data_IF_214324433580
#
_entry.id   IF_214324433580
#
_cell.length_a   1.000
_cell.length_b   1.000
_cell.length_c   1.000
_cell.angle_alpha   90.00
_cell.angle_beta   90.00
_cell.angle_gamma   90.00
#
_symmetry.space_group_name_H-M   'P 1'
#
loop_
_entity.id
_entity.type
_entity.pdbx_description
1 polymer ?
#
# COMPACT_ATOMS: atom_id res chain seq x y z
N UNK A 1 26.36 21.47 35.11
CA UNK A 1 26.94 20.57 33.98
C UNK A 1 25.61 20.32 32.99
N UNK A 2 25.34 20.85 31.77
CA UNK A 2 24.59 20.56 30.56
C UNK A 2 24.56 19.41 30.25
N UNK A 3 23.77 18.24 31.23
CA UNK A 3 24.09 16.61 30.80
C UNK A 3 23.22 16.88 29.18
N UNK A 4 24.15 16.98 27.90
CA UNK A 4 23.94 16.63 26.77
C UNK A 4 23.06 15.31 25.99
N UNK A 5 22.10 15.40 26.28
CA UNK A 5 20.97 13.97 25.25
C UNK A 5 21.79 14.03 24.12
N UNK A 6 22.51 12.82 24.05
CA UNK A 6 22.49 11.93 22.42
C UNK A 6 20.98 11.49 22.16
N UNK A 7 20.66 12.02 20.87
CA UNK A 7 19.61 11.15 20.84
C UNK A 7 19.92 9.19 19.81
N UNK A 8 19.43 8.49 20.36
CA UNK A 8 19.98 7.08 19.37
C UNK A 8 19.39 6.95 18.00
N UNK A 9 18.56 7.73 17.75
CA UNK A 9 17.46 8.50 16.79
C UNK A 9 17.22 9.36 16.13
N UNK A 10 17.18 9.84 14.84
CA UNK A 10 16.80 11.76 14.52
C UNK A 10 16.04 11.13 13.35
N UNK A 11 15.00 12.22 12.97
CA UNK A 11 14.10 12.67 12.04
C UNK A 11 15.49 11.88 10.44
N UNK A 12 16.19 13.37 10.25
CA UNK A 12 16.79 13.07 9.41
C UNK A 12 17.64 11.77 9.40
N UNK A 13 17.80 11.06 10.25
CA UNK A 13 18.53 9.59 10.39
C UNK A 13 17.55 8.54 9.98
N UNK A 14 16.09 8.58 9.88
CA UNK A 14 14.87 8.25 9.83
C UNK A 14 14.90 8.38 8.36
N UNK A 15 14.52 9.48 7.91
CA UNK A 15 14.43 9.82 6.49
C UNK A 15 15.36 9.27 5.48
N UNK A 16 16.59 9.39 5.48
CA UNK A 16 17.65 8.32 5.44
C UNK A 16 17.57 6.81 5.25
N UNK A 17 17.02 6.18 5.84
CA UNK A 17 16.94 4.64 6.12
C UNK A 17 15.42 4.60 4.54
N UNK A 18 13.95 5.52 5.24
CA UNK A 18 13.40 5.44 4.25
C UNK A 18 13.37 5.27 2.71
N UNK A 19 14.80 6.57 2.64
CA UNK A 19 14.91 6.89 1.03
C UNK A 19 15.80 5.47 0.35
N UNK A 20 16.28 4.76 1.32
CA UNK A 20 16.97 3.61 1.28
C UNK A 20 15.93 2.36 0.90
N UNK A 21 14.73 2.49 1.56
CA UNK A 21 13.60 1.17 0.97
C UNK A 21 13.18 1.65 -0.54
N UNK A 22 12.60 0.41 -1.30
CA UNK A 22 12.36 0.49 -2.61
C UNK A 22 11.12 0.40 -2.61
N UNK A 23 10.32 1.76 -3.07
CA UNK A 23 9.13 1.21 -3.25
C UNK A 23 8.42 -0.06 -3.85
N UNK A 24 7.16 -0.34 -3.00
CA UNK A 24 6.88 -1.42 -3.68
C UNK A 24 5.10 -1.34 -4.05
N UNK A 25 5.00 -0.36 -5.04
CA UNK A 25 3.58 0.08 -5.64
C UNK A 25 2.94 -1.39 -6.11
N UNK A 26 1.65 -1.92 -6.18
CA UNK A 26 1.36 -3.09 -6.97
C UNK A 26 0.87 -2.22 -8.15
N UNK A 27 0.81 -2.77 -9.34
CA UNK A 27 0.90 -3.12 -10.82
C UNK A 27 -0.01 -4.04 -11.41
N UNK A 28 -0.73 -3.47 -11.59
CA UNK A 28 -1.61 -4.32 -12.24
C UNK A 28 -1.88 -4.42 -14.19
N UNK A 29 -1.95 -5.00 -15.05
CA UNK A 29 -1.44 -4.84 -16.39
C UNK A 29 -2.92 -5.08 -16.45
N UNK A 30 -3.68 -4.15 -17.42
CA UNK A 30 -4.89 -4.53 -18.75
C UNK A 30 -5.00 -3.45 -19.92
N UNK A 31 -4.98 -4.91 -20.54
CA UNK A 31 -5.05 -4.94 -21.94
C UNK A 31 -2.76 -3.98 -22.38
N UNK A 32 -3.46 -3.02 -23.18
CA UNK A 32 -1.80 -2.86 -23.63
C UNK A 32 -1.22 -1.77 -22.43
N UNK A 33 -2.23 -1.50 -21.17
CA UNK A 33 -1.67 -0.54 -20.28
C UNK A 33 -1.25 -1.09 -18.71
N UNK A 34 -1.46 0.05 -17.38
CA UNK A 34 -0.61 -0.48 -16.51
C UNK A 34 -1.61 0.18 -15.56
N UNK A 35 -2.42 -0.06 -14.77
CA UNK A 35 -2.75 0.80 -13.78
C UNK A 35 -1.72 0.66 -11.99
N UNK A 36 -1.47 1.14 -11.70
CA UNK A 36 -0.45 1.68 -10.70
C UNK A 36 -1.11 1.88 -9.14
N UNK A 37 -1.08 1.05 -8.25
CA UNK A 37 -1.46 1.65 -6.71
C UNK A 37 -0.47 2.35 -6.26
N UNK A 38 -0.93 2.94 -5.26
CA UNK A 38 -0.42 3.86 -4.66
C UNK A 38 1.04 2.85 -3.31
N UNK A 39 2.13 3.63 -3.39
CA UNK A 39 3.17 3.53 -2.51
C UNK A 39 3.01 3.50 -1.30
N UNK A 40 2.37 2.40 -0.02
CA UNK A 40 1.41 2.84 0.77
C UNK A 40 2.62 3.18 2.14
N UNK A 41 3.93 2.80 1.49
CA UNK A 41 4.85 2.82 2.85
C UNK A 41 5.23 4.39 2.45
N UNK A 42 5.34 4.72 1.20
CA UNK A 42 5.68 6.58 0.77
C UNK A 42 4.34 7.35 1.65
N UNK A 43 3.43 7.13 1.63
CA UNK A 43 2.23 7.89 2.06
C UNK A 43 2.45 8.91 3.69
N UNK A 44 1.80 9.72 3.88
CA UNK A 44 1.34 9.99 5.05
C UNK A 44 0.83 9.00 5.81
N UNK A 45 1.24 8.53 7.72
CA UNK A 45 0.62 7.83 8.48
C UNK A 45 -1.03 8.08 8.33
N UNK A 46 -1.36 9.32 8.42
CA UNK A 46 -3.25 9.57 8.09
C UNK A 46 -3.71 8.51 6.70
N UNK A 47 -3.06 9.02 5.78
CA UNK A 47 -3.12 8.35 4.59
C UNK A 47 -2.87 7.23 4.40
N UNK A 48 -1.75 6.16 5.00
CA UNK A 48 -1.69 4.46 5.11
C UNK A 48 -2.94 4.07 5.79
N UNK A 49 -3.52 5.25 6.96
CA UNK A 49 -4.32 4.34 7.75
C UNK A 49 -5.60 4.17 6.90
N UNK A 50 -5.82 5.05 6.17
CA UNK A 50 -7.15 5.13 5.77
C UNK A 50 -7.39 4.37 4.40
N UNK A 51 -6.11 4.25 3.69
CA UNK A 51 -5.57 2.90 2.46
C UNK A 51 -6.48 1.63 3.16
N UNK A 52 -6.12 1.60 4.35
CA UNK A 52 -5.94 0.23 4.79
C UNK A 52 -7.67 -0.27 5.41
N UNK A 53 -7.70 0.90 5.84
CA UNK A 53 -9.56 1.12 6.68
C UNK A 53 -10.24 1.02 4.85
N UNK A 54 -9.69 1.51 3.87
CA UNK A 54 -10.47 1.97 2.45
C UNK A 54 -10.40 0.05 2.12
N UNK A 55 -9.23 -0.24 1.90
CA UNK A 55 -9.04 -1.66 1.20
C UNK A 55 -9.78 -3.00 1.74
N UNK A 56 -9.87 -2.74 3.40
CA UNK A 56 -10.50 -3.71 4.21
C UNK A 56 -12.19 -3.99 4.05
N UNK A 57 -12.55 -2.70 3.52
CA UNK A 57 -13.84 -2.00 3.42
C UNK A 57 -14.23 -2.78 1.95
N UNK A 58 -15.60 -3.66 1.96
CA UNK A 58 -16.26 -4.81 0.99
C UNK A 58 -17.30 -4.15 0.27
N UNK A 59 -17.65 -3.00 0.76
CA UNK A 59 -18.99 -2.44 0.78
C UNK A 59 -18.84 -1.51 -1.00
N UNK A 60 -17.78 -1.32 -1.11
CA UNK A 60 -17.93 0.01 -2.29
C UNK A 60 -16.62 -0.13 -3.22
N UNK A 61 -16.28 -1.53 -3.58
CA UNK A 61 -15.28 -1.79 -4.22
C UNK A 61 -14.42 -0.30 -5.73
N UNK A 62 -15.15 -0.04 -6.17
CA UNK A 62 -15.69 0.98 -7.36
C UNK A 62 -15.19 2.83 -6.65
N UNK A 63 -15.40 2.34 -5.15
CA UNK A 63 -15.69 3.83 -4.82
C UNK A 63 -13.47 3.91 -4.28
N UNK A 64 -13.45 2.46 -3.49
CA UNK A 64 -11.84 2.36 -3.05
C UNK A 64 -11.10 2.68 -4.10
N UNK A 65 -11.26 2.06 -5.30
CA UNK A 65 -10.60 2.02 -6.80
C UNK A 65 -10.81 3.47 -7.15
N UNK A 66 -11.50 4.44 -6.99
CA UNK A 66 -11.68 5.70 -7.62
C UNK A 66 -10.67 6.40 -6.65
N UNK A 67 -10.99 6.71 -5.39
CA UNK A 67 -9.86 6.97 -4.56
C UNK A 67 -8.72 6.57 -4.47
N UNK A 68 -8.32 6.05 -4.33
CA UNK A 68 -6.25 5.59 -4.39
C UNK A 68 -6.01 5.68 -5.40
N UNK A 69 -6.98 5.16 -6.55
CA UNK A 69 -5.63 5.49 -8.33
C UNK A 69 -5.95 6.61 -8.53
N UNK A 70 -5.03 7.10 -9.33
CA UNK A 70 -5.20 8.25 -10.32
C UNK A 70 -6.31 8.42 -11.52
N UNK A 71 -7.13 9.45 -11.91
CA UNK A 71 -7.98 9.37 -12.96
C UNK A 71 -7.76 8.27 -13.88
N UNK A 72 -6.65 8.83 -14.14
CA UNK A 72 -6.51 7.93 -15.73
C UNK A 72 -6.13 6.52 -15.45
N UNK A 73 -5.59 5.71 -14.13
CA UNK A 73 -6.07 4.38 -13.67
C UNK A 73 -7.11 4.09 -13.65
N UNK A 74 -7.73 4.86 -13.19
CA UNK A 74 -9.46 4.22 -12.74
C UNK A 74 -10.42 4.04 -14.49
N UNK A 75 -9.87 5.18 -15.36
CA UNK A 75 -10.67 5.42 -16.59
C UNK A 75 -10.41 3.83 -17.31
N UNK A 76 -8.75 3.98 -17.41
CA UNK A 76 -9.13 2.58 -18.27
C UNK A 76 -9.36 1.30 -16.95
N UNK A 77 -9.70 0.88 -15.82
CA UNK A 77 -10.58 -0.08 -15.47
C UNK A 77 -12.14 0.16 -16.17
N UNK A 78 -12.74 1.62 -16.14
CA UNK A 78 -14.02 1.53 -16.05
C UNK A 78 -14.34 1.60 -18.14
N UNK A 79 -13.04 1.68 -18.95
CA UNK A 79 -13.54 1.35 -20.50
C UNK A 79 -13.09 0.23 -20.58
N UNK A 80 -12.62 -0.78 -19.82
CA UNK A 80 -12.15 -1.97 -20.54
C UNK A 80 -13.26 -2.89 -19.45
N UNK A 81 -14.29 -2.52 -19.22
CA UNK A 81 -15.63 -2.69 -18.91
C UNK A 81 -15.55 -3.96 -17.46
N UNK A 82 -14.64 -3.24 -16.50
CA UNK A 82 -14.33 -3.82 -15.20
C UNK A 82 -15.61 -4.17 -14.38
N UNK A 83 -16.14 -5.31 -14.06
CA UNK A 83 -17.15 -5.81 -12.97
C UNK A 83 -16.36 -5.12 -11.52
N UNK A 84 -17.88 -5.05 -10.80
CA UNK A 84 -17.86 -5.33 -9.33
C UNK A 84 -16.72 -6.16 -8.68
N UNK A 85 -17.18 -7.79 -9.35
CA UNK A 85 -16.46 -8.75 -9.06
C UNK A 85 -15.05 -8.57 -9.22
N UNK A 86 -14.82 -8.14 -9.90
CA UNK A 86 -13.24 -8.17 -10.14
C UNK A 86 -12.48 -7.23 -9.61
N UNK A 87 -13.19 -5.61 -9.80
CA UNK A 87 -12.81 -5.12 -8.93
C UNK A 87 -12.43 -5.05 -7.44
N UNK A 88 -13.81 -6.29 -6.62
CA UNK A 88 -13.14 -6.74 -5.55
C UNK A 88 -12.57 -7.68 -5.08
N UNK A 89 -11.84 -8.87 -6.32
CA UNK A 89 -10.60 -9.39 -6.52
C UNK A 89 -9.56 -8.77 -6.75
N UNK A 90 -9.52 -7.65 -7.55
CA UNK A 90 -8.19 -6.70 -7.44
C UNK A 90 -7.80 -5.84 -6.67
N UNK A 91 -8.75 -5.57 -5.61
CA UNK A 91 -8.61 -4.85 -3.51
C UNK A 91 -7.67 -5.82 -3.25
N UNK A 92 -8.25 -6.92 -3.03
CA UNK A 92 -7.35 -7.96 -2.35
C UNK A 92 -6.07 -8.56 -2.88
N UNK A 93 -6.21 -8.51 -4.22
CA UNK A 93 -4.74 -8.82 -4.53
C UNK A 93 -4.21 -7.82 -4.19
N UNK A 94 -4.22 -6.30 -4.38
CA UNK A 94 -3.71 -5.19 -3.84
C UNK A 94 -2.87 -5.56 -2.27
N UNK A 95 -4.45 -5.71 -1.37
CA UNK A 95 -4.44 -6.03 -0.28
C UNK A 95 -2.90 -7.35 -0.11
N UNK A 96 -3.20 -7.60 -0.32
CA UNK A 96 -2.24 -9.20 -0.37
C UNK A 96 -1.06 -8.65 -0.22
N UNK A 97 -0.68 -8.25 -1.70
CA UNK A 97 0.66 -7.61 -1.80
C UNK A 97 1.34 -6.71 -0.73
N UNK A 98 0.82 -6.16 -0.09
CA UNK A 98 1.04 -5.05 0.88
C UNK A 98 1.16 -5.36 2.04
N UNK A 99 0.72 -6.53 2.27
CA UNK A 99 -0.08 -7.35 3.52
C UNK A 99 1.88 -8.23 3.31
N UNK A 100 2.25 -8.80 2.62
CA UNK A 100 3.56 -9.48 2.25
C UNK A 100 4.66 -8.47 2.51
N UNK A 101 4.64 -7.02 2.13
CA UNK A 101 5.43 -6.39 2.62
C UNK A 101 5.45 -5.40 3.86
N UNK A 102 4.53 -4.76 5.04
CA UNK A 102 4.02 -5.05 5.88
C UNK A 102 4.40 -5.64 6.93
N UNK A 103 4.44 -6.90 6.73
CA UNK A 103 4.75 -7.95 7.55
C UNK A 103 3.29 -8.40 8.22
N UNK A 104 2.41 -9.39 8.05
CA UNK A 104 1.91 -10.28 8.86
C UNK A 104 1.57 -9.37 10.42
N UNK A 105 0.44 -8.58 10.72
CA UNK A 105 -0.11 -8.01 12.03
C UNK A 105 -0.15 -9.29 12.72
N UNK A 106 0.26 -9.92 13.37
CA UNK A 106 -0.29 -11.20 14.45
C UNK A 106 0.69 -12.38 14.21
N UNK A 107 1.32 -12.90 13.10
CA UNK A 107 2.48 -13.98 13.12
C UNK A 107 3.41 -13.39 13.67
N UNK A 108 3.86 -13.82 14.90
CA UNK A 108 5.29 -14.25 15.55
C UNK A 108 5.75 -15.13 14.75
N UNK A 109 7.09 -14.82 14.71
CA UNK A 109 7.85 -16.09 13.13
C UNK A 109 7.37 -17.47 13.72
N UNK A 110 7.12 -18.37 12.80
CA UNK A 110 6.92 -19.63 13.07
C UNK A 110 9.14 -20.07 13.23
N UNK A 111 8.74 -20.06 14.33
CA UNK A 111 10.75 -20.96 14.31
C UNK A 111 10.63 -22.10 13.19
N UNK A 112 11.23 -21.88 12.26
CA UNK A 112 11.59 -22.93 11.08
C UNK A 112 12.61 -23.32 11.07
N UNK A 113 13.14 -24.23 12.41
CA UNK A 113 14.26 -25.25 12.49
C UNK A 113 14.53 -25.77 10.54
N UNK A 114 15.63 -26.07 9.70
CA UNK A 114 15.49 -26.33 9.06
C UNK A 114 17.40 -26.36 8.71
#
# INVERSE_FOLDING_TARGET
MTDTVIPDLTIAALEKLDQAATPTPFVFGIASARVTFPDVLGMSMEDNERFLADMESSQAPAQVLRRWLSKEDYQLLVDNGMTARQAALLIKQATTHYQGSLGTPGEGEPSGTA
#
